data_IF_914877518287
#
_entry.id   IF_914877518287
#
_cell.length_a   1.000
_cell.length_b   1.000
_cell.length_c   1.000
_cell.angle_alpha   90.00
_cell.angle_beta   90.00
_cell.angle_gamma   90.00
#
_symmetry.space_group_name_H-M   'P 1'
#
loop_
_entity.id
_entity.type
_entity.pdbx_description
1 polymer ?
#
# COMPACT_ATOMS: atom_id res chain seq x y z
N UNK A 1 -6.55 -12.79 -29.06
CA UNK A 1 -5.75 -11.94 -28.08
C UNK A 1 -5.67 -12.32 -26.30
N UNK A 2 -4.44 -11.70 -26.08
CA UNK A 2 -4.45 -12.58 -24.50
C UNK A 2 -4.76 -10.91 -24.00
N UNK A 3 -5.66 -11.35 -22.70
CA UNK A 3 -6.17 -10.64 -21.85
C UNK A 3 -5.19 -10.09 -20.95
N UNK A 4 -5.66 -8.75 -21.17
CA UNK A 4 -4.45 -7.91 -19.62
C UNK A 4 -4.60 -8.91 -18.27
N UNK A 5 -3.34 -9.12 -17.66
CA UNK A 5 -3.43 -9.84 -16.12
C UNK A 5 -2.61 -8.97 -15.36
N UNK A 6 -3.18 -8.37 -13.96
CA UNK A 6 -2.93 -7.69 -13.48
C UNK A 6 -2.31 -8.18 -11.85
N UNK A 7 -1.23 -7.72 -11.34
CA UNK A 7 -1.14 -8.76 -9.83
C UNK A 7 -0.79 -7.21 -8.87
N UNK A 8 -1.48 -7.06 -7.60
CA UNK A 8 -1.28 -6.26 -6.70
C UNK A 8 -0.54 -7.10 -5.43
N UNK A 9 0.61 -6.17 -5.31
CA UNK A 9 1.81 -6.56 -4.60
C UNK A 9 2.39 -5.89 -3.45
N UNK A 10 1.95 -6.44 -1.99
CA UNK A 10 2.58 -6.03 -1.08
C UNK A 10 3.82 -6.80 -0.74
N UNK A 11 5.34 -5.66 -1.13
CA UNK A 11 6.42 -6.21 -0.59
C UNK A 11 6.57 -6.81 0.61
N UNK A 12 7.01 -8.06 1.00
CA UNK A 12 7.26 -7.85 2.14
C UNK A 12 8.37 -7.38 3.16
N UNK A 13 8.02 -6.17 4.22
CA UNK A 13 8.44 -5.51 5.06
C UNK A 13 8.49 -6.02 6.22
N UNK A 14 9.70 -5.69 7.29
CA UNK A 14 9.56 -5.96 8.11
C UNK A 14 10.12 -4.88 9.16
N UNK A 15 8.63 -4.42 9.90
CA UNK A 15 8.44 -3.51 11.13
C UNK A 15 9.40 -3.89 12.63
N UNK A 16 10.58 -3.35 13.01
CA UNK A 16 11.15 -3.54 14.33
C UNK A 16 10.23 -2.62 15.27
N UNK A 17 10.60 -3.10 16.58
CA UNK A 17 9.18 -2.65 17.63
C UNK A 17 10.55 -2.81 18.92
N UNK A 18 10.64 -1.97 19.74
CA UNK A 18 11.36 -1.40 20.77
C UNK A 18 10.71 -2.48 22.19
N UNK A 19 11.50 -3.05 23.00
CA UNK A 19 11.07 -3.67 24.51
C UNK A 19 9.62 -3.33 24.83
N UNK A 20 8.60 -1.81 24.33
CA UNK A 20 7.79 -1.86 24.78
C UNK A 20 6.66 -2.03 23.79
N UNK A 21 7.16 -2.83 22.60
CA UNK A 21 6.16 -2.99 21.22
C UNK A 21 5.53 -2.16 20.68
N UNK A 22 6.36 -0.82 20.65
CA UNK A 22 5.95 0.50 19.90
C UNK A 22 7.24 0.36 18.63
N UNK A 23 6.84 -0.24 17.38
CA UNK A 23 7.19 0.06 16.22
C UNK A 23 6.61 0.98 15.17
N UNK A 24 7.07 1.59 13.87
CA UNK A 24 6.64 2.16 12.89
C UNK A 24 7.27 1.97 11.53
N UNK A 25 6.64 1.42 10.22
CA UNK A 25 6.64 1.28 9.36
C UNK A 25 6.52 1.10 8.11
N UNK A 26 6.91 1.28 6.96
CA UNK A 26 6.19 1.57 6.09
C UNK A 26 6.02 0.57 4.94
N UNK A 27 4.83 -0.03 4.31
CA UNK A 27 4.57 -0.95 3.25
C UNK A 27 4.30 -0.55 2.17
N UNK A 28 4.98 -0.34 0.95
CA UNK A 28 4.24 -0.22 -0.17
C UNK A 28 3.50 -0.73 -1.52
N UNK A 29 2.48 -0.51 -1.76
CA UNK A 29 1.52 -1.21 -2.88
C UNK A 29 1.68 -1.14 -4.23
N UNK A 30 2.15 -2.24 -4.64
CA UNK A 30 2.46 -1.78 -6.46
C UNK A 30 1.34 -2.64 -7.02
N UNK A 31 0.80 -1.88 -8.19
CA UNK A 31 0.29 -3.02 -9.50
C UNK A 31 1.41 -3.17 -10.54
N UNK A 32 1.19 -4.03 -11.29
CA UNK A 32 2.12 -5.02 -12.24
C UNK A 32 0.88 -5.60 -13.16
N UNK A 33 1.38 -5.14 -14.62
CA UNK A 33 0.80 -5.75 -15.28
C UNK A 33 1.88 -6.94 -15.85
N UNK A 34 1.42 -7.99 -15.60
CA UNK A 34 2.35 -9.15 -15.47
C UNK A 34 2.27 -9.91 -16.95
N UNK A 35 1.03 -9.68 -17.61
CA UNK A 35 0.29 -10.41 -18.77
C UNK A 35 -0.14 -9.55 -20.14
N UNK A 36 -0.54 -10.02 -20.85
CA UNK A 36 -1.49 -9.56 -21.92
C UNK A 36 -0.95 -8.26 -22.53
N UNK A 37 -1.80 -7.76 -23.37
CA UNK A 37 -1.56 -6.59 -24.22
C UNK A 37 -1.79 -5.23 -22.60
N UNK A 38 -0.65 -4.87 -23.25
CA UNK A 38 -0.38 -3.22 -22.30
C UNK A 38 -1.82 -2.71 -22.60
N UNK A 39 -2.30 -2.08 -21.12
CA UNK A 39 -3.74 -1.56 -21.27
C UNK A 39 -3.33 -0.50 -20.48
N UNK A 40 -4.21 0.77 -20.68
CA UNK A 40 -4.01 2.15 -20.30
C UNK A 40 -5.36 2.06 -18.92
N UNK A 41 -5.12 2.24 -17.92
CA UNK A 41 -5.91 2.24 -16.86
C UNK A 41 -5.91 3.89 -16.39
N UNK A 42 -7.67 4.10 -16.43
CA UNK A 42 -8.00 5.02 -15.56
C UNK A 42 -8.49 5.27 -14.15
N UNK A 43 -8.59 4.30 -13.52
CA UNK A 43 -8.81 4.09 -12.56
C UNK A 43 -8.82 2.54 -11.93
N UNK A 44 -8.58 2.38 -10.43
CA UNK A 44 -8.24 1.11 -9.67
C UNK A 44 -8.65 1.58 -8.47
N UNK A 45 -8.81 0.68 -7.73
CA UNK A 45 -9.75 -0.01 -5.94
C UNK A 45 -8.88 -1.04 -5.50
N UNK A 46 -8.50 -0.66 -4.42
CA UNK A 46 -7.82 -2.39 -3.75
C UNK A 46 -8.57 -2.43 -2.30
N UNK A 47 -8.08 -3.42 -1.86
CA UNK A 47 -8.04 -3.32 -0.33
C UNK A 47 -7.11 -4.61 0.22
N UNK A 48 -6.55 -4.09 1.53
CA UNK A 48 -5.47 -4.42 2.04
C UNK A 48 -5.76 -5.09 3.32
N UNK A 49 -5.61 -6.63 3.91
CA UNK A 49 -5.61 -6.65 5.46
C UNK A 49 -4.69 -7.16 6.27
N UNK A 50 -4.24 -6.99 7.87
CA UNK A 50 -3.59 -7.00 8.41
C UNK A 50 -4.18 -7.78 9.87
N UNK A 51 -3.62 -8.21 10.30
CA UNK A 51 -3.95 -8.73 11.77
C UNK A 51 -3.72 -7.67 13.33
N UNK A 52 -4.91 -7.16 13.35
CA UNK A 52 -5.19 -5.84 14.52
C UNK A 52 -4.33 -5.87 15.39
N UNK A 53 -4.16 -7.18 15.69
CA UNK A 53 -3.23 -7.22 17.28
C UNK A 53 -2.20 -7.02 17.17
N UNK A 54 -1.23 -7.10 16.14
CA UNK A 54 0.06 -7.10 15.37
C UNK A 54 0.55 -5.46 14.75
N UNK A 55 -0.46 -5.17 14.11
CA UNK A 55 -0.60 -4.32 13.09
C UNK A 55 -1.72 -3.05 13.26
N UNK A 56 -1.29 -1.87 13.01
CA UNK A 56 -2.84 -0.61 13.16
C UNK A 56 -2.31 0.41 12.04
N UNK A 57 -2.91 0.74 11.40
CA UNK A 57 -2.94 1.56 10.07
C UNK A 57 -2.77 2.73 10.98
N UNK A 58 -1.69 3.58 10.54
CA UNK A 58 -1.49 5.11 10.96
C UNK A 58 -2.17 6.14 10.04
N UNK A 59 -1.22 6.02 8.71
CA UNK A 59 -1.69 6.88 7.62
C UNK A 59 -1.33 6.06 6.42
N UNK A 60 -2.48 6.48 5.32
CA UNK A 60 -2.75 6.08 3.88
C UNK A 60 -2.27 7.38 2.93
N UNK A 61 -0.98 7.24 2.24
CA UNK A 61 -0.61 8.11 1.51
C UNK A 61 -0.64 7.91 0.04
N UNK A 62 -0.42 8.64 -0.93
CA UNK A 62 -0.26 8.12 -2.18
C UNK A 62 0.99 7.56 -2.27
N UNK A 63 1.46 6.66 -3.29
CA UNK A 63 2.22 6.27 -3.59
C UNK A 63 3.16 6.93 -4.33
N UNK A 64 4.34 6.61 -4.87
CA UNK A 64 5.16 7.79 -5.58
C UNK A 64 4.47 7.70 -6.95
N UNK A 65 4.50 6.10 -7.56
CA UNK A 65 3.71 6.51 -9.06
C UNK A 65 2.15 7.57 -9.08
N UNK A 66 1.36 7.18 -8.14
CA UNK A 66 -0.17 7.92 -7.64
C UNK A 66 0.40 9.68 -7.77
N UNK A 67 1.44 9.83 -6.96
CA UNK A 67 1.53 11.31 -6.37
C UNK A 67 2.14 11.54 -7.87
N UNK A 68 2.67 11.59 -8.82
CA UNK A 68 2.98 11.59 -9.81
C UNK A 68 2.29 12.12 -11.36
N UNK A 69 1.27 11.73 -10.64
CA UNK A 69 0.65 11.66 -12.07
C UNK A 69 -0.32 13.20 -12.26
N UNK A 70 -0.40 12.99 -13.08
CA UNK A 70 -1.16 14.89 -13.84
C UNK A 70 0.34 15.71 -13.98
N UNK A 71 1.43 15.23 -13.68
CA UNK A 71 2.17 16.42 -13.88
C UNK A 71 2.50 16.79 -12.54
N UNK A 72 2.36 15.60 -11.32
CA UNK A 72 2.46 15.65 -9.70
C UNK A 72 1.57 16.34 -9.17
N UNK A 73 0.13 16.23 -10.12
CA UNK A 73 -1.11 17.06 -9.00
C UNK A 73 -1.13 16.13 -8.10
N UNK A 74 -1.18 14.16 -8.56
CA UNK A 74 -2.11 13.42 -7.99
C UNK A 74 -3.04 12.88 -9.10
N UNK A 75 -3.78 12.14 -8.49
CA UNK A 75 -5.13 11.57 -9.41
C UNK A 75 -5.91 12.74 -9.58
N UNK A 76 -7.18 12.47 -10.09
CA UNK A 76 -8.18 13.43 -10.09
C UNK A 76 -9.33 13.09 -8.96
N UNK A 77 -9.06 11.72 -8.78
CA UNK A 77 -9.85 11.29 -7.17
C UNK A 77 -8.92 10.65 -6.78
N UNK A 78 -8.66 10.79 -5.33
CA UNK A 78 -8.15 9.31 -4.16
C UNK A 78 -8.78 9.36 -3.27
N UNK A 79 -9.59 8.47 -2.94
CA UNK A 79 -9.90 8.31 -0.97
C UNK A 79 -9.24 6.78 -0.74
N UNK A 80 -8.98 6.92 0.77
CA UNK A 80 -8.66 6.10 1.35
C UNK A 80 -8.91 6.26 3.00
N UNK A 81 -9.47 4.89 3.13
CA UNK A 81 -10.84 4.56 4.43
C UNK A 81 -10.02 3.41 5.39
N UNK A 82 -9.13 3.68 6.19
CA UNK A 82 -8.51 3.10 7.20
C UNK A 82 -9.61 2.28 7.98
N UNK A 83 -9.46 0.77 7.92
CA UNK A 83 -10.38 0.34 8.75
C UNK A 83 -9.53 -0.40 10.18
N UNK A 84 -10.13 -1.05 11.13
CA UNK A 84 -9.33 -1.71 12.42
C UNK A 84 -8.63 -3.18 11.28
N UNK A 85 -9.12 -3.74 10.53
CA UNK A 85 -8.34 -4.72 9.90
C UNK A 85 -7.79 -4.56 8.61
N UNK A 86 -7.46 -3.48 8.59
CA UNK A 86 -7.21 -3.50 6.94
C UNK A 86 -7.61 -1.38 6.52
N UNK A 87 -7.35 -1.51 5.29
CA UNK A 87 -7.51 -0.41 4.36
C UNK A 87 -8.23 -0.70 3.46
N UNK A 88 -8.79 0.49 2.79
CA UNK A 88 -9.30 0.41 1.53
C UNK A 88 -9.21 1.60 0.56
N UNK A 89 -8.91 1.49 -0.37
CA UNK A 89 -8.32 2.57 -1.43
C UNK A 89 -8.60 2.54 -2.56
N UNK A 90 -9.17 3.67 -3.43
CA UNK A 90 -9.19 4.12 -4.57
C UNK A 90 -9.05 5.54 -5.31
N UNK A 91 -8.58 5.01 -6.40
CA UNK A 91 -8.00 6.23 -7.03
C UNK A 91 -8.67 6.20 -8.53
N UNK A 92 -9.05 7.36 -9.31
CA UNK A 92 -9.06 7.90 -10.88
C UNK A 92 -8.27 8.64 -10.65
N UNK A 93 -7.12 8.32 -11.81
CA UNK A 93 -6.12 8.48 -12.37
C UNK A 93 -6.61 10.08 -13.34
N UNK A 94 -7.35 9.52 -14.26
CA UNK A 94 -7.84 11.04 -14.60
C UNK A 94 -8.99 10.29 -15.83
N UNK A 95 -10.40 10.83 -15.29
CA UNK A 95 -11.76 11.07 -16.06
C UNK A 95 -11.65 11.32 -17.32
N UNK A 96 -10.90 11.69 -17.88
CA UNK A 96 -10.98 12.00 -19.68
C UNK A 96 -9.64 11.50 -20.07
N UNK A 97 -8.87 10.74 -19.92
CA UNK A 97 -7.65 10.08 -20.40
C UNK A 97 -6.77 11.26 -20.51
N UNK A 98 -6.07 12.42 -20.50
CA UNK A 98 -5.22 13.37 -19.86
C UNK A 98 -4.40 12.27 -19.58
N UNK A 99 -4.25 11.98 -18.71
CA UNK A 99 -2.58 11.42 -18.09
C UNK A 99 -3.15 9.60 -17.80
N UNK A 100 -2.40 9.03 -19.07
CA UNK A 100 -2.72 7.21 -19.18
C UNK A 100 -1.68 6.35 -18.58
N UNK A 101 -2.42 6.09 -17.17
CA UNK A 101 -1.41 5.20 -16.64
C UNK A 101 -1.63 3.46 -17.15
N UNK A 102 0.17 3.36 -17.25
CA UNK A 102 0.17 1.84 -17.28
C UNK A 102 1.52 1.33 -16.63
N UNK A 103 1.14 -0.28 -16.44
CA UNK A 103 1.57 -0.44 -15.11
C UNK A 103 2.82 -2.05 -16.04
N UNK A 104 3.55 -1.23 -17.10
CA UNK A 104 3.96 -2.80 -17.44
C UNK A 104 5.22 -2.72 -16.77
N UNK A 105 5.52 -2.20 -15.65
CA UNK A 105 6.34 -2.31 -14.42
C UNK A 105 5.85 -2.46 -13.44
N UNK A 106 6.17 -2.65 -12.26
CA UNK A 106 5.71 -2.75 -10.71
C UNK A 106 5.64 -1.34 -10.05
N UNK A 107 4.64 -0.45 -10.29
CA UNK A 107 4.07 1.10 -10.20
C UNK A 107 3.70 0.85 -8.32
N UNK A 108 4.55 1.53 -7.35
CA UNK A 108 4.33 2.07 -6.39
C UNK A 108 2.50 2.80 -6.09
N UNK A 109 1.52 2.33 -6.19
CA UNK A 109 0.57 3.35 -5.72
C UNK A 109 -0.10 3.95 -4.50
N UNK A 110 0.22 3.04 -3.48
CA UNK A 110 -0.09 3.59 -2.39
C UNK A 110 1.10 3.01 -1.63
N UNK A 111 1.31 3.84 -0.36
CA UNK A 111 2.33 3.79 0.78
C UNK A 111 0.95 3.82 2.18
N UNK A 112 1.16 2.56 2.92
CA UNK A 112 0.65 2.73 4.40
C UNK A 112 1.69 2.63 4.83
N UNK A 113 1.46 3.51 5.98
CA UNK A 113 2.29 3.73 7.52
C UNK A 113 1.26 2.65 8.21
N UNK A 114 2.36 2.00 9.24
CA UNK A 114 2.01 0.91 10.23
C UNK A 114 2.78 1.88 11.30
N UNK A 115 1.42 1.61 12.28
CA UNK A 115 2.26 1.13 13.76
C UNK A 115 2.29 -0.26 14.11
N UNK A 116 3.03 -0.59 15.36
CA UNK A 116 2.71 -1.83 16.18
C UNK A 116 1.91 -1.67 17.13
N UNK A 117 1.23 -2.82 17.58
CA UNK A 117 0.04 -2.53 18.03
C UNK A 117 1.28 -3.50 19.75
N UNK A 118 1.29 -2.27 20.69
CA UNK A 118 1.99 -2.36 21.76
C UNK A 118 1.28 -3.14 23.04
N UNK A 119 -0.24 -3.47 22.70
CA UNK A 119 -0.77 -4.41 23.95
C UNK A 119 -0.69 -5.51 24.03
N UNK A 120 -0.57 -5.92 22.67
CA UNK A 120 -0.01 -7.24 22.25
C UNK A 120 1.14 -8.12 22.16
N UNK A 121 2.01 -6.95 21.67
CA UNK A 121 3.65 -7.30 21.52
C UNK A 121 4.49 -7.45 22.97
N UNK A 122 4.41 -7.25 24.02
CA UNK A 122 5.19 -7.21 25.32
C UNK A 122 5.99 -8.59 25.77
N UNK A 123 7.45 -8.44 25.62
CA UNK A 123 8.24 -8.74 26.31
C UNK A 123 8.40 -10.21 26.20
N UNK A 124 9.55 -10.08 25.18
CA UNK A 124 10.27 -11.53 24.47
C UNK A 124 12.36 -11.43 25.27
N UNK A 125 12.18 -10.00 25.76
CA UNK A 125 13.13 -9.90 26.33
C UNK A 125 13.84 -10.20 28.00
N UNK A 126 12.99 -11.68 28.41
CA UNK A 126 13.16 -11.43 29.74
C UNK A 126 14.84 -11.26 29.63
N UNK A 127 15.83 -11.38 30.42
CA UNK A 127 17.14 -11.17 30.39
C UNK A 127 17.16 -12.34 30.39
N UNK A 128 18.29 -12.91 29.86
CA UNK A 128 19.17 -14.29 30.12
C UNK A 128 20.83 -13.52 30.21
N UNK A 129 21.01 -13.28 31.32
CA UNK A 129 22.12 -13.53 32.53
C UNK A 129 22.45 -14.62 32.86
N UNK A 130 23.41 -15.68 32.14
CA UNK A 130 24.22 -16.78 32.35
C UNK A 130 25.14 -16.50 31.80
#
# INVERSE_FOLDING_TARGET
MAQPQFEFIAEETTIEYNWNGFGSGQVPLFIFQNAGITTEILSWSMSISHDPDLLLVDEIEQGQYTASLNGGAGPEFWDAQVLVEGAVIGSINCTFGCAWSTFETAEEVVLILYETAPLVLPRSARNVSG
#
